data_IF_475477964897
#
_entry.id   IF_475477964897
#
_cell.length_a   1.000
_cell.length_b   1.000
_cell.length_c   1.000
_cell.angle_alpha   90.00
_cell.angle_beta   90.00
_cell.angle_gamma   90.00
#
_symmetry.space_group_name_H-M   'P 1'
#
loop_
_entity.id
_entity.type
_entity.pdbx_description
1 polymer ?
#
# COMPACT_ATOMS: atom_id res chain seq x y z
N UNK A 1 12.13 -2.17 12.38
CA UNK A 1 11.20 -1.66 11.07
C UNK A 1 10.01 -1.48 12.48
N UNK A 2 9.45 -0.55 11.54
CA UNK A 2 7.81 -0.25 12.04
C UNK A 2 7.34 0.39 10.53
N UNK A 3 5.97 -0.83 10.36
CA UNK A 3 5.23 -0.48 9.69
C UNK A 3 3.88 0.39 9.95
N UNK A 4 3.53 1.24 9.64
CA UNK A 4 2.79 2.19 10.08
C UNK A 4 1.57 2.64 8.92
N UNK A 5 0.14 2.45 8.98
CA UNK A 5 -1.04 2.71 7.98
C UNK A 5 -1.93 3.73 8.81
N UNK A 6 -1.64 4.79 7.83
CA UNK A 6 -2.72 6.48 7.88
C UNK A 6 -3.85 5.70 7.98
N UNK A 7 -4.76 6.26 8.56
CA UNK A 7 -6.37 6.49 8.99
C UNK A 7 -6.70 5.83 7.43
N UNK A 8 -6.48 6.78 6.32
CA UNK A 8 -6.96 7.02 4.85
C UNK A 8 -6.60 6.00 4.49
N UNK A 9 -5.29 5.12 4.69
CA UNK A 9 -4.49 3.96 3.81
C UNK A 9 -5.52 2.35 4.71
N UNK A 10 -5.79 2.83 5.55
CA UNK A 10 -6.26 1.85 6.40
C UNK A 10 -8.23 1.39 6.00
N UNK A 11 -8.71 2.49 5.75
CA UNK A 11 -10.15 2.78 5.19
C UNK A 11 -10.67 1.81 4.01
N UNK A 12 -9.25 2.68 3.12
CA UNK A 12 -9.70 1.94 1.87
C UNK A 12 -9.18 0.64 1.78
N UNK A 13 -8.19 -0.26 2.65
CA UNK A 13 -7.70 -1.46 2.86
C UNK A 13 -9.07 -2.48 3.08
N UNK A 14 -10.00 -1.59 4.01
CA UNK A 14 -11.23 -2.56 5.05
C UNK A 14 -12.03 -2.62 3.62
N UNK A 15 -12.45 -1.37 3.13
CA UNK A 15 -13.10 -1.28 1.41
C UNK A 15 -12.85 -2.91 0.71
N UNK A 16 -11.95 -3.49 0.34
CA UNK A 16 -11.50 -4.83 -0.10
C UNK A 16 -12.78 -5.72 0.02
N UNK A 17 -13.12 -6.11 -1.41
CA UNK A 17 -14.06 -7.22 -1.29
C UNK A 17 -14.39 -8.12 -2.63
N UNK A 18 -14.83 -9.13 -2.49
CA UNK A 18 -14.61 -10.14 -3.96
C UNK A 18 -15.55 -10.21 -3.98
N UNK A 19 -16.25 -10.31 -5.01
CA UNK A 19 -18.35 -10.38 -5.77
C UNK A 19 -17.58 -12.52 -5.54
N UNK A 20 -16.00 -12.96 -5.76
CA UNK A 20 -16.03 -14.41 -6.37
C UNK A 20 -15.63 -15.17 -5.15
N UNK A 21 -15.25 -14.45 -3.98
CA UNK A 21 -14.88 -15.27 -2.79
C UNK A 21 -16.01 -15.23 -1.88
N UNK A 22 -15.83 -16.18 -0.79
CA UNK A 22 -16.56 -16.41 0.29
C UNK A 22 -15.39 -15.38 1.45
N UNK A 23 -16.53 -14.90 2.55
CA UNK A 23 -15.84 -14.06 3.44
C UNK A 23 -14.71 -14.28 4.19
N UNK A 24 -14.95 -15.77 4.17
CA UNK A 24 -13.47 -16.01 5.00
C UNK A 24 -12.32 -15.77 4.48
N UNK A 25 -12.38 -16.36 2.70
CA UNK A 25 -11.60 -16.25 1.58
C UNK A 25 -10.65 -14.83 1.62
N UNK A 26 -12.10 -13.68 1.76
CA UNK A 26 -11.78 -12.41 1.54
C UNK A 26 -10.10 -11.99 2.87
N UNK A 27 -11.28 -12.84 3.66
CA UNK A 27 -10.38 -12.08 5.23
C UNK A 27 -8.74 -12.81 5.74
N UNK A 28 -8.91 -14.30 4.89
CA UNK A 28 -7.49 -14.62 4.12
C UNK A 28 -6.66 -14.22 3.74
N UNK A 29 -7.01 -13.83 2.51
CA UNK A 29 -6.40 -12.88 1.56
C UNK A 29 -6.39 -11.54 2.14
N UNK A 30 -6.77 -10.71 2.83
CA UNK A 30 -6.62 -9.60 3.51
C UNK A 30 -5.51 -9.47 4.32
N UNK A 31 -5.28 -10.64 5.42
CA UNK A 31 -4.11 -10.82 6.41
C UNK A 31 -2.98 -11.14 5.57
N UNK A 32 -3.05 -11.86 4.53
CA UNK A 32 -2.11 -12.41 3.60
C UNK A 32 -1.27 -10.98 2.89
N UNK A 33 -1.97 -10.07 2.48
CA UNK A 33 -2.06 -9.02 1.59
C UNK A 33 -1.22 -7.95 2.27
N UNK A 34 -1.53 -7.74 3.81
CA UNK A 34 -0.92 -7.04 4.93
C UNK A 34 0.44 -7.49 4.90
N UNK A 35 0.72 -8.31 5.25
CA UNK A 35 2.24 -9.16 4.84
C UNK A 35 3.04 -8.78 4.24
N UNK A 36 2.49 -9.05 3.07
CA UNK A 36 3.12 -8.87 1.62
C UNK A 36 3.56 -7.09 1.69
N UNK A 37 2.56 -6.66 1.80
CA UNK A 37 2.69 -4.92 2.00
C UNK A 37 4.11 -4.43 3.04
N UNK A 38 3.64 -5.25 3.95
CA UNK A 38 4.69 -4.56 5.12
C UNK A 38 6.45 -5.17 4.39
N UNK A 39 6.18 -6.21 4.30
CA UNK A 39 7.76 -7.06 3.57
C UNK A 39 7.93 -6.49 2.20
N UNK A 40 7.11 -5.70 1.30
CA UNK A 40 7.78 -5.59 0.05
C UNK A 40 8.00 -3.85 0.65
N UNK A 41 7.35 -3.18 1.26
CA UNK A 41 7.79 -1.84 1.71
C UNK A 41 9.21 -1.67 2.17
N UNK A 42 9.72 -2.44 3.68
CA UNK A 42 10.53 -2.90 4.40
C UNK A 42 12.23 -3.42 3.24
N UNK A 43 11.72 -4.11 2.57
CA UNK A 43 12.70 -4.69 1.32
C UNK A 43 12.88 -3.52 0.36
N UNK A 44 11.44 -2.83 -0.04
CA UNK A 44 11.94 -1.65 -1.21
C UNK A 44 12.52 -0.90 -0.73
N UNK A 45 12.26 -0.18 0.91
CA UNK A 45 13.16 1.04 1.35
C UNK A 45 13.03 2.42 0.30
N UNK A 46 14.03 3.04 -0.01
CA UNK A 46 13.87 4.07 -0.94
C UNK A 46 14.05 3.74 -2.64
N UNK A 47 13.86 2.59 -2.46
CA UNK A 47 14.40 2.57 -4.40
C UNK A 47 13.23 3.14 -5.05
N UNK A 48 12.10 3.24 -5.20
CA UNK A 48 11.24 3.65 -6.01
C UNK A 48 10.27 4.88 -5.78
N UNK A 49 10.92 5.99 -5.91
CA UNK A 49 10.58 7.47 -5.49
C UNK A 49 9.48 7.91 -6.55
N UNK A 50 8.29 8.45 -5.90
CA UNK A 50 7.29 9.00 -6.48
C UNK A 50 8.17 10.25 -7.56
N UNK A 51 7.75 10.74 -8.55
CA UNK A 51 7.47 11.31 -9.47
C UNK A 51 7.23 12.72 -8.86
N UNK A 52 5.97 12.52 -8.57
CA UNK A 52 4.97 13.61 -8.14
C UNK A 52 5.02 14.53 -6.60
N UNK A 53 5.78 13.31 -5.90
CA UNK A 53 5.74 13.98 -4.34
C UNK A 53 6.71 13.61 -3.28
N UNK A 54 7.00 14.72 -3.46
CA UNK A 54 8.73 14.55 -2.38
C UNK A 54 8.90 13.51 -1.32
N UNK A 55 10.25 12.79 -1.10
CA UNK A 55 10.30 12.34 0.26
C UNK A 55 8.94 10.98 -0.04
N UNK A 56 8.20 10.55 -1.12
CA UNK A 56 7.29 9.27 -1.29
C UNK A 56 8.02 8.75 -1.97
N UNK A 57 7.41 7.19 -1.36
CA UNK A 57 8.31 6.21 -2.40
C UNK A 57 6.76 5.29 -2.77
N UNK A 58 7.01 4.10 -3.79
CA UNK A 58 5.48 3.22 -3.78
C UNK A 58 6.41 1.79 -4.71
N UNK A 59 5.92 1.27 -3.71
CA UNK A 59 5.39 -0.59 -4.67
C UNK A 59 4.44 -0.78 -5.13
N UNK A 60 4.20 -1.90 -6.15
CA UNK A 60 3.27 -2.80 -6.28
C UNK A 60 3.30 -3.67 -5.56
N UNK A 61 2.10 -4.39 -4.93
CA UNK A 61 1.76 -5.46 -4.21
C UNK A 61 0.46 -6.20 -4.72
N UNK A 62 0.79 -6.78 -5.54
CA UNK A 62 -0.69 -8.02 -6.16
C UNK A 62 -1.11 -6.55 -6.86
N UNK A 63 -2.20 -6.39 -7.29
CA UNK A 63 -3.17 -5.35 -7.71
C UNK A 63 -2.97 -4.00 -7.33
N UNK A 64 -1.86 -3.78 -6.40
CA UNK A 64 -2.21 -2.83 -5.51
C UNK A 64 -1.30 -1.80 -5.53
N UNK A 65 -1.23 -0.42 -5.70
CA UNK A 65 -0.18 0.73 -5.77
C UNK A 65 -0.28 0.87 -4.35
N UNK A 66 1.03 0.86 -3.09
CA UNK A 66 1.16 1.38 -1.95
C UNK A 66 2.03 2.14 -2.10
N UNK A 67 1.65 3.89 -1.62
CA UNK A 67 2.19 5.13 -1.80
C UNK A 67 2.48 4.98 -0.02
N UNK A 68 4.16 4.77 0.17
CA UNK A 68 4.57 5.43 1.66
C UNK A 68 5.61 6.36 1.89
N UNK A 69 6.41 6.74 2.77
CA UNK A 69 7.23 7.65 3.54
C UNK A 69 8.04 6.99 3.95
N UNK A 70 9.17 6.90 3.72
CA UNK A 70 10.40 6.31 4.84
C UNK A 70 10.72 7.60 6.15
N UNK A 71 10.48 7.05 6.85
CA UNK A 71 10.80 8.12 8.00
C UNK A 71 12.39 7.62 9.16
N UNK A 72 13.15 8.70 9.82
CA UNK A 72 13.93 8.07 10.33
C UNK A 72 15.12 7.36 9.62
N UNK A 73 15.34 7.38 8.14
CA UNK A 73 16.51 6.80 8.03
C UNK A 73 16.20 5.37 7.38
N UNK A 74 14.72 5.46 7.64
CA UNK A 74 14.51 3.77 6.99
C UNK A 74 14.21 2.82 8.35
N UNK A 75 14.01 3.31 9.23
CA UNK A 75 13.60 2.76 10.54
C UNK A 75 11.94 2.36 11.02
N UNK A 76 11.00 3.97 10.26
CA UNK A 76 9.97 4.09 10.05
C UNK A 76 9.51 3.76 9.06
N UNK A 77 8.25 3.85 8.20
CA UNK A 77 7.62 3.04 7.01
C UNK A 77 5.99 3.66 7.03
N UNK A 78 5.68 4.85 6.92
CA UNK A 78 4.45 5.35 6.88
C UNK A 78 3.66 5.25 5.83
N UNK A 79 2.52 4.01 5.41
CA UNK A 79 1.63 3.91 3.93
C UNK A 79 1.36 4.88 4.36
N UNK A 80 0.48 5.88 3.29
CA UNK A 80 0.14 7.10 2.83
C UNK A 80 -1.35 7.12 2.21
N UNK A 81 -1.14 5.79 1.41
CA UNK A 81 -1.77 5.62 0.33
C UNK A 81 -1.93 3.78 0.20
N UNK A 82 -3.35 3.66 -0.03
CA UNK A 82 -3.28 2.62 -0.71
C UNK A 82 -4.77 1.87 -1.70
N UNK A 83 -4.16 1.50 -3.33
CA UNK A 83 -5.06 1.82 -4.17
C UNK A 83 -4.74 0.97 -5.10
N UNK A 84 -6.31 0.14 -5.75
CA UNK A 84 -6.15 -0.72 -6.89
C UNK A 84 -5.75 0.18 -8.11
N UNK A 85 -4.80 -0.99 -8.59
CA UNK A 85 -3.72 -0.27 -9.74
C UNK A 85 -5.29 0.04 -10.92
N UNK A 86 -6.08 -1.04 -11.11
CA UNK A 86 -7.20 -0.54 -12.13
C UNK A 86 -8.22 0.98 -12.07
N UNK A 87 -7.99 1.75 -10.76
CA UNK A 87 -8.81 2.85 -10.25
C UNK A 87 -7.93 3.79 -11.26
N UNK A 88 -8.70 4.66 -11.82
CA UNK A 88 -8.45 5.61 -13.18
C UNK A 88 -7.43 6.47 -12.26
N UNK A 89 -6.49 6.86 -12.86
CA UNK A 89 -5.73 7.87 -12.54
C UNK A 89 -6.77 9.07 -13.07
N UNK A 90 -7.38 10.31 -12.68
CA UNK A 90 -7.49 11.52 -13.06
C UNK A 90 -6.36 12.32 -13.61
N UNK A 91 -5.67 11.89 -14.74
CA UNK A 91 -4.48 12.71 -15.16
C UNK A 91 -5.56 13.27 -15.81
N UNK A 92 -5.89 14.94 -15.41
CA UNK A 92 -5.93 15.83 -16.55
C UNK A 92 -4.96 15.94 -17.47
N UNK A 93 -4.85 16.06 -18.60
CA UNK A 93 -3.75 16.17 -19.72
C UNK A 93 -3.64 17.53 -20.37
#
# INVERSE_FOLDING_TARGET
>A
MIVQWTETARLRFQQIKSDHYTQQETIEYKINLIRRVEEKVVSMGTIMPSREYRNTYYCLVDRYVVSYKALDQGERYLITSFKHGAMKRNLKY
#
